data_IF_139029812719
#
_entry.id   IF_139029812719
#
_cell.length_a   1.000
_cell.length_b   1.000
_cell.length_c   1.000
_cell.angle_alpha   90.00
_cell.angle_beta   90.00
_cell.angle_gamma   90.00
#
_symmetry.space_group_name_H-M   'P 1'
#
loop_
_entity.id
_entity.type
_entity.pdbx_description
1 polymer ?
#
# COMPACT_ATOMS: atom_id res chain seq x y z
N UNK A 1 11.13 1.17 1.52
CA UNK A 1 10.18 1.74 0.32
C UNK A 1 10.35 1.58 -0.73
N UNK A 2 9.59 1.24 -1.94
CA UNK A 2 9.81 1.05 -3.69
C UNK A 2 10.28 2.61 -3.70
N UNK A 3 8.91 3.32 -4.07
CA UNK A 3 9.58 4.93 -4.30
C UNK A 3 9.35 5.70 -3.28
N UNK A 4 9.84 6.43 -3.53
CA UNK A 4 10.17 8.18 -2.78
C UNK A 4 9.82 9.03 -3.87
N UNK A 5 8.56 10.00 -3.06
CA UNK A 5 7.83 10.85 -3.40
C UNK A 5 7.66 12.60 -2.29
N UNK A 6 8.47 13.64 -3.16
CA UNK A 6 8.31 14.76 -2.27
C UNK A 6 6.77 15.64 -2.42
N UNK A 7 6.12 15.26 -1.45
CA UNK A 7 4.62 16.23 -1.76
C UNK A 7 4.28 17.08 -1.07
N UNK A 8 4.37 19.03 -1.47
CA UNK A 8 4.10 19.67 -0.07
C UNK A 8 5.11 19.43 0.92
N UNK A 9 6.37 19.22 1.05
CA UNK A 9 6.89 19.31 2.21
C UNK A 9 7.43 18.30 2.61
N UNK A 10 6.52 17.04 2.53
CA UNK A 10 6.59 15.82 3.31
C UNK A 10 7.32 14.64 2.48
N UNK A 11 8.03 13.97 2.64
CA UNK A 11 8.79 12.83 2.23
C UNK A 11 8.14 11.72 2.33
N UNK A 12 6.99 11.26 1.27
CA UNK A 12 6.30 10.43 0.89
C UNK A 12 7.04 8.77 0.73
N UNK A 13 7.02 7.75 1.19
CA UNK A 13 7.61 6.57 1.36
C UNK A 13 6.76 5.83 0.55
N UNK A 14 6.28 5.50 -0.90
CA UNK A 14 5.90 4.80 -1.13
C UNK A 14 6.01 3.14 -1.35
N UNK A 15 5.43 1.94 -0.52
CA UNK A 15 5.60 0.75 -0.61
C UNK A 15 4.35 -0.07 -1.24
N UNK A 16 5.01 -0.57 -2.68
CA UNK A 16 4.01 -1.67 -3.37
C UNK A 16 3.76 -2.93 -2.80
N UNK A 17 2.82 -3.28 -2.12
CA UNK A 17 2.38 -4.65 -1.39
C UNK A 17 1.54 -5.47 -2.37
N UNK A 18 1.83 -7.03 -2.40
CA UNK A 18 1.30 -7.69 -2.91
C UNK A 18 0.64 -8.27 -1.86
N UNK A 19 1.10 -9.58 -1.15
CA UNK A 19 0.42 -10.09 -0.03
C UNK A 19 1.46 -9.97 1.08
N UNK A 20 1.25 -9.90 2.35
CA UNK A 20 1.84 -10.02 4.02
C UNK A 20 2.25 -11.54 4.20
N UNK A 21 3.72 -11.93 4.44
CA UNK A 21 3.67 -13.59 4.52
C UNK A 21 3.67 -14.31 5.78
N UNK A 22 3.78 -13.13 6.55
CA UNK A 22 3.99 -13.81 8.00
C UNK A 22 4.15 -12.37 9.24
N UNK A 23 3.83 -12.53 10.43
CA UNK A 23 3.90 -11.85 11.14
C UNK A 23 4.83 -10.36 11.46
N UNK A 24 6.23 -11.10 11.56
CA UNK A 24 7.34 -10.61 11.42
C UNK A 24 7.73 -9.12 10.18
N UNK A 25 6.71 -9.50 9.13
CA UNK A 25 6.95 -8.70 8.00
C UNK A 25 5.94 -7.12 7.91
N UNK A 26 4.65 -7.89 8.56
CA UNK A 26 3.97 -6.38 8.91
C UNK A 26 4.09 -5.86 10.09
N UNK A 27 4.68 -6.51 11.28
CA UNK A 27 5.48 -5.65 12.52
C UNK A 27 6.61 -4.86 12.16
N UNK A 28 7.44 -5.46 11.41
CA UNK A 28 8.14 -4.25 11.02
C UNK A 28 7.81 -2.99 10.43
N UNK A 29 6.81 -2.52 10.02
CA UNK A 29 6.14 -1.51 9.31
C UNK A 29 5.65 -0.57 10.17
N UNK A 30 4.75 -1.22 11.73
CA UNK A 30 4.28 -0.73 12.98
C UNK A 30 5.86 0.23 13.16
N UNK A 31 7.20 -0.43 13.29
CA UNK A 31 7.94 -0.20 13.64
C UNK A 31 8.32 1.31 13.37
N UNK A 32 8.74 0.59 12.02
CA UNK A 32 9.30 1.94 11.49
C UNK A 32 8.48 3.18 11.58
N UNK A 33 7.30 3.11 11.19
CA UNK A 33 6.47 4.26 11.30
C UNK A 33 6.49 4.90 12.83
N UNK A 34 6.63 4.26 14.23
CA UNK A 34 6.89 5.04 14.94
C UNK A 34 8.11 6.27 14.89
N UNK A 35 9.32 5.72 14.45
CA UNK A 35 10.60 5.71 14.08
C UNK A 35 10.75 6.96 12.84
N UNK A 36 9.88 7.31 12.38
CA UNK A 36 10.19 8.15 11.33
C UNK A 36 9.66 9.51 11.64
N UNK A 37 10.78 10.47 10.99
CA UNK A 37 10.91 11.72 11.23
C UNK A 37 9.24 12.50 10.75
N UNK A 38 8.51 13.54 11.61
CA UNK A 38 7.26 14.25 11.30
C UNK A 38 6.62 14.50 9.85
N UNK A 39 8.55 14.96 8.66
CA UNK A 39 8.43 15.53 7.70
C UNK A 39 8.46 13.96 6.48
N UNK A 40 8.18 12.86 7.27
CA UNK A 40 7.86 11.71 6.63
C UNK A 40 6.53 10.82 6.71
N UNK A 41 6.66 9.97 5.89
CA UNK A 41 5.18 9.16 5.83
C UNK A 41 5.55 8.19 4.81
N UNK A 42 5.23 7.11 5.80
CA UNK A 42 4.95 5.46 5.18
C UNK A 42 3.75 5.23 4.42
N UNK A 43 3.83 5.51 3.05
CA UNK A 43 2.05 4.98 2.42
C UNK A 43 2.10 3.42 1.96
N UNK A 44 0.97 2.95 1.93
CA UNK A 44 1.28 1.63 0.73
C UNK A 44 0.43 1.71 -0.08
N UNK A 45 0.61 1.08 -1.12
CA UNK A 45 -0.16 0.67 -2.36
C UNK A 45 -0.28 -1.21 -2.47
N UNK A 46 -1.29 -1.20 -2.04
CA UNK A 46 -1.66 -2.63 -2.13
C UNK A 46 -2.40 -3.14 -3.76
N UNK A 47 -1.86 -4.56 -4.14
CA UNK A 47 -2.46 -4.93 -5.15
C UNK A 47 -3.61 -5.29 -4.97
N UNK A 48 -4.06 -6.09 -3.61
CA UNK A 48 -5.56 -6.52 -3.30
C UNK A 48 -5.20 -6.00 -1.75
N UNK A 49 -6.45 -4.76 -1.53
CA UNK A 49 -6.58 -4.38 -0.07
C UNK A 49 -7.39 -5.00 0.74
N UNK A 50 -8.21 -6.30 -0.01
CA UNK A 50 -9.07 -7.03 0.24
C UNK A 50 -8.47 -8.40 1.00
N UNK A 51 -6.75 -8.81 0.06
CA UNK A 51 -6.63 -9.92 0.67
C UNK A 51 -6.06 -9.92 2.34
N UNK A 52 -6.35 -11.24 2.83
CA UNK A 52 -6.24 -11.91 4.35
C UNK A 52 -5.18 -11.62 5.03
N UNK A 53 -4.46 -10.81 5.98
CA UNK A 53 -3.71 -10.63 6.87
C UNK A 53 -3.25 -12.52 6.65
N UNK A 54 -1.99 -12.78 7.03
CA UNK A 54 -1.38 -13.66 7.55
C UNK A 54 -2.01 -14.10 8.86
N UNK A 55 -1.96 -15.60 9.26
CA UNK A 55 -2.59 -16.03 10.14
C UNK A 55 -3.34 -15.41 11.03
N UNK A 56 -4.61 -14.37 10.17
CA UNK A 56 -5.77 -14.15 10.61
C UNK A 56 -6.81 -14.76 11.51
N UNK A 57 -7.37 -14.76 12.44
CA UNK A 57 -8.95 -15.23 12.96
C UNK A 57 -9.89 -15.34 11.89
N UNK A 58 -10.36 -16.34 11.73
CA UNK A 58 -11.82 -16.38 10.77
C UNK A 58 -12.43 -15.52 12.19
N UNK A 59 -13.90 -14.97 11.34
CA UNK A 59 -14.83 -13.85 12.21
C UNK A 59 -15.62 -14.93 11.99
N UNK A 60 -16.90 -14.60 12.58
CA UNK A 60 -18.09 -15.52 12.56
C UNK A 60 -18.81 -15.52 11.38
N UNK A 61 -18.83 -14.52 10.64
CA UNK A 61 -18.92 -14.26 9.10
C UNK A 61 -18.00 -14.77 7.84
N UNK A 62 -17.22 -15.72 8.42
CA UNK A 62 -16.20 -16.39 7.52
C UNK A 62 -15.03 -15.28 7.08
N UNK A 63 -15.35 -14.02 7.37
CA UNK A 63 -14.17 -13.03 6.74
C UNK A 63 -12.63 -13.17 7.83
N UNK A 64 -11.65 -12.87 7.03
CA UNK A 64 -10.15 -12.11 7.71
C UNK A 64 -9.89 -11.07 8.04
N UNK A 65 -9.12 -10.60 8.70
CA UNK A 65 -8.89 -9.08 8.67
C UNK A 65 -7.97 -8.92 7.40
N UNK A 66 -8.06 -7.83 7.10
CA UNK A 66 -7.75 -7.70 4.92
C UNK A 66 -6.60 -7.03 5.59
N UNK A 67 -5.62 -6.74 4.27
CA UNK A 67 -4.73 -5.60 4.46
C UNK A 67 -4.86 -4.13 4.84
N UNK A 68 -6.32 -4.09 4.08
CA UNK A 68 -6.76 -3.01 4.33
C UNK A 68 -7.43 -2.04 5.51
N UNK A 69 -7.74 -3.40 6.44
CA UNK A 69 -8.23 -3.24 8.07
C UNK A 69 -6.70 -3.34 8.98
N UNK A 70 -5.77 -3.79 8.75
CA UNK A 70 -4.44 -3.79 9.19
C UNK A 70 -3.67 -2.60 8.99
N UNK A 71 -4.14 -1.76 8.08
CA UNK A 71 -3.52 -0.54 7.36
C UNK A 71 -4.31 0.70 8.33
N UNK A 72 -5.36 0.51 8.52
CA UNK A 72 -6.57 1.57 8.96
C UNK A 72 -6.24 1.13 10.50
N UNK A 73 -5.94 0.07 11.37
CA UNK A 73 -6.17 -0.10 12.53
C UNK A 73 -4.73 0.13 13.11
N UNK A 74 -3.49 0.18 12.47
CA UNK A 74 -2.11 0.92 12.59
C UNK A 74 -2.05 1.97 11.98
N UNK A 75 -3.41 3.14 11.37
CA UNK A 75 -3.29 4.27 10.76
C UNK A 75 -2.34 4.75 9.88
N UNK A 76 -1.84 4.05 9.38
CA UNK A 76 -1.55 3.75 8.12
C UNK A 76 -2.29 4.09 6.84
N UNK A 77 -2.09 5.65 5.85
CA UNK A 77 -2.40 5.86 4.91
C UNK A 77 -1.96 5.03 3.55
N UNK A 78 -2.83 4.26 2.65
CA UNK A 78 -3.21 3.43 1.65
C UNK A 78 -3.61 3.79 0.65
N UNK A 79 -3.29 3.39 -0.52
CA UNK A 79 -3.88 3.40 -1.64
C UNK A 79 -4.45 2.17 -2.85
N UNK A 80 -5.18 2.00 -3.44
CA UNK A 80 -5.29 0.43 -4.27
C UNK A 80 -4.50 1.09 -5.58
N UNK A 81 -4.49 0.97 -6.84
CA UNK A 81 -4.55 0.69 -8.20
C UNK A 81 -5.61 2.30 -8.40
N UNK A 82 -6.47 1.84 -8.38
CA UNK A 82 -7.92 2.81 -8.47
C UNK A 82 -7.61 4.18 -7.56
N UNK A 83 -7.09 3.65 -6.26
CA UNK A 83 -7.32 5.27 -5.36
C UNK A 83 -6.27 6.02 -5.57
N UNK A 84 -4.87 5.67 -6.24
CA UNK A 84 -3.85 6.03 -5.90
C UNK A 84 -4.02 7.71 -6.81
N UNK A 85 -3.63 8.94 -6.21
CA UNK A 85 -3.99 10.19 -6.88
C UNK A 85 -2.88 10.35 -7.97
N UNK A 86 -4.18 10.48 -9.18
CA UNK A 86 -4.00 10.91 -10.34
C UNK A 86 -2.20 11.87 -10.75
N UNK A 87 -2.30 12.94 -9.46
CA UNK A 87 -1.31 13.68 -9.36
C UNK A 87 0.08 12.91 -9.10
N UNK A 88 0.08 11.31 -8.97
CA UNK A 88 1.20 10.67 -8.33
C UNK A 88 2.03 10.08 -9.12
N UNK A 89 0.55 9.68 -10.43
CA UNK A 89 1.15 9.03 -11.41
C UNK A 89 1.15 9.50 -12.60
N UNK A 90 2.35 9.09 -13.59
CA UNK A 90 2.15 9.93 -14.89
C UNK A 90 1.28 9.48 -15.47
N UNK A 91 0.21 10.54 -15.90
CA UNK A 91 -0.99 10.27 -16.48
C UNK A 91 -0.87 9.82 -18.00
N UNK A 92 0.39 9.96 -18.70
CA UNK A 92 0.38 9.75 -20.03
C UNK A 92 0.96 8.39 -19.81
N UNK A 93 1.82 7.77 -19.24
CA UNK A 93 2.29 6.47 -19.43
C UNK A 93 0.61 4.92 -19.54
N UNK A 94 -0.08 5.64 -18.65
CA UNK A 94 -1.42 4.68 -19.09
C UNK A 94 -2.33 5.26 -20.17
N UNK A 95 -1.12 5.96 -21.38
CA UNK A 95 -2.15 6.44 -22.55
C UNK A 95 -1.01 5.74 -23.51
N UNK A 96 0.15 5.32 -23.44
CA UNK A 96 1.11 5.03 -24.04
C UNK A 96 0.75 3.28 -24.58
N UNK A 97 1.12 3.13 -25.62
CA UNK A 97 1.12 1.70 -26.55
C UNK A 97 2.24 0.49 -25.61
N UNK A 98 2.82 0.91 -24.60
CA UNK A 98 3.61 0.32 -23.74
C UNK A 98 3.02 -0.48 -22.90
N UNK A 99 1.84 0.13 -22.10
CA UNK A 99 0.93 0.30 -21.35
C UNK A 99 -0.19 -0.17 -21.80
N UNK A 100 -1.37 0.04 -23.20
CA UNK A 100 -2.28 -1.17 -23.54
C UNK A 100 -1.77 -2.42 -24.03
N UNK A 101 -0.34 -2.56 -24.64
CA UNK A 101 0.15 -4.22 -25.29
C UNK A 101 0.22 -5.01 -23.64
N UNK A 102 0.63 -4.39 -23.12
CA UNK A 102 0.46 -5.42 -21.52
C UNK A 102 -0.76 -5.74 -20.87
N UNK A 103 -1.77 -4.87 -21.51
CA UNK A 103 -3.05 -5.37 -20.60
C UNK A 103 -4.11 -5.80 -21.37
N UNK A 104 -3.97 -6.02 -22.77
CA UNK A 104 -4.49 -6.79 -24.06
C UNK A 104 -4.47 -8.24 -24.30
N UNK A 105 -3.01 -8.64 -23.45
CA UNK A 105 -2.49 -9.87 -23.39
C UNK A 105 -2.84 -10.66 -21.56
#
# INVERSE_FOLDING_TARGET
PDFIKDVNGKTILLESKGRFWDYQEYNKYVWIKKILPENMELVFLFAEPNSPMPQAKIRKDGTKRSHAEWAWANDFRWFSEESLPSNWIDETYRQSEEFLRRNDD
#
